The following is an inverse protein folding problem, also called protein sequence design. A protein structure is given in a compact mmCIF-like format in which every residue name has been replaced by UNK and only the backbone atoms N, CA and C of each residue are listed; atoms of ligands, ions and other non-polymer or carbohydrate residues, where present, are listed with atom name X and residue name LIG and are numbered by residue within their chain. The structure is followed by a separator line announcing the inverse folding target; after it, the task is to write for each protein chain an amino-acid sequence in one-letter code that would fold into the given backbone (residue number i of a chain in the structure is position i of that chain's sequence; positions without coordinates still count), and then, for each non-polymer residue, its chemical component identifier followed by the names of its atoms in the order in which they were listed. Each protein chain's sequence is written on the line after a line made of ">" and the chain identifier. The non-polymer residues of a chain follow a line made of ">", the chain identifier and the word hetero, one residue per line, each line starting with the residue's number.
data_IF_095552936808
#
_entry.id   IF_095552936808
#
_cell.length_a   1.000
_cell.length_b   1.000
_cell.length_c   1.000
_cell.angle_alpha   90.00
_cell.angle_beta   90.00
_cell.angle_gamma   90.00
#
_symmetry.space_group_name_H-M   'P 1'
#
loop_
_entity.id
_entity.type
_entity.pdbx_description
1 polymer ?
#
# COMPACT_ATOMS: atom_id res chain seq x y z
N UNK A 1 -27.08 -17.40 0.61
CA UNK A 1 -26.84 -16.43 1.43
C UNK A 1 -25.88 -16.61 1.54
N UNK A 2 -25.39 -15.63 1.31
CA UNK A 2 -23.71 -14.86 1.24
C UNK A 2 -23.50 -14.61 2.35
N UNK A 3 -22.20 -15.23 3.75
CA UNK A 3 -21.87 -15.11 4.32
C UNK A 3 -20.40 -14.22 4.06
N UNK A 4 -20.52 -14.06 2.86
CA UNK A 4 -18.91 -13.17 2.11
C UNK A 4 -19.09 -11.71 2.35
N UNK A 5 -19.80 -11.15 2.46
CA UNK A 5 -20.21 -9.71 2.66
C UNK A 5 -19.75 -9.41 4.24
N UNK A 6 -19.53 -10.35 4.94
CA UNK A 6 -19.37 -9.74 6.46
C UNK A 6 -17.84 -8.89 6.89
N UNK A 7 -17.01 -9.41 6.20
CA UNK A 7 -15.43 -9.54 6.65
C UNK A 7 -14.24 -8.57 5.54
N UNK A 8 -14.93 -8.15 4.79
CA UNK A 8 -14.05 -7.36 3.67
C UNK A 8 -14.79 -6.24 2.97
N UNK A 9 -14.67 -5.21 3.16
CA UNK A 9 -15.39 -3.87 3.02
C UNK A 9 -15.09 -3.07 2.33
N UNK A 10 -15.54 -3.04 0.96
CA UNK A 10 -15.00 -2.59 0.11
C UNK A 10 -15.70 -1.12 0.06
N UNK A 11 -15.27 -0.73 0.94
CA UNK A 11 -15.70 0.80 1.19
C UNK A 11 -15.30 1.98 0.62
N UNK A 12 -15.84 3.18 0.10
CA UNK A 12 -15.30 4.32 -0.86
C UNK A 12 -14.19 4.88 0.10
N UNK A 13 -13.00 5.08 -0.33
CA UNK A 13 -11.83 5.74 1.21
C UNK A 13 -12.47 6.64 1.68
N UNK A 14 -13.01 7.51 0.95
CA UNK A 14 -13.56 8.91 1.43
C UNK A 14 -14.28 8.88 2.86
N UNK A 15 -15.07 7.64 2.98
CA UNK A 15 -16.05 7.68 3.91
C UNK A 15 -15.53 6.98 5.56
N UNK A 16 -14.34 7.33 5.59
CA UNK A 16 -13.51 6.59 6.85
C UNK A 16 -12.25 7.25 7.13
N UNK A 17 -11.36 8.24 6.51
CA UNK A 17 -9.96 8.55 6.61
C UNK A 17 -9.99 9.04 7.63
N UNK A 18 -8.52 9.87 8.52
CA UNK A 18 -8.52 10.79 9.43
C UNK A 18 -6.74 11.47 8.98
N UNK A 19 -7.20 12.62 10.03
CA UNK A 19 -4.92 13.33 9.82
C UNK A 19 -4.51 11.63 10.45
N UNK A 20 -2.99 11.84 10.43
CA UNK A 20 -2.63 9.91 11.17
C UNK A 20 -1.91 10.88 12.41
N UNK A 21 -1.96 9.69 13.77
CA UNK A 21 -0.73 9.62 14.28
C UNK A 21 0.42 10.02 13.92
N UNK A 22 1.22 11.11 14.36
CA UNK A 22 2.34 11.74 14.11
C UNK A 22 3.46 10.94 13.95
N UNK A 23 3.64 9.24 14.63
CA UNK A 23 4.92 9.07 14.48
C UNK A 23 4.99 6.94 14.08
N UNK A 24 5.06 7.50 12.70
CA UNK A 24 5.50 5.88 12.06
C UNK A 24 6.74 5.54 11.45
N UNK A 25 7.60 5.06 11.54
CA UNK A 25 9.06 4.58 11.07
C UNK A 25 8.63 3.76 10.19
N UNK A 26 9.02 3.56 8.82
CA UNK A 26 9.17 2.67 7.57
C UNK A 26 10.13 1.61 8.26
N UNK A 27 9.82 0.19 8.66
CA UNK A 27 10.74 -0.47 9.25
C UNK A 27 12.32 -0.49 8.21
N UNK A 28 13.46 -0.43 9.02
CA UNK A 28 14.59 -0.84 8.01
C UNK A 28 14.39 -2.05 7.30
N UNK A 29 14.87 -1.74 6.15
CA UNK A 29 15.40 -3.35 4.99
C UNK A 29 16.31 -3.93 4.89
N UNK A 30 17.01 -3.19 5.73
CA UNK A 30 18.64 -4.03 5.69
C UNK A 30 18.43 -5.76 6.07
N UNK A 31 17.36 -6.13 6.89
CA UNK A 31 17.22 -7.27 7.24
C UNK A 31 16.37 -8.22 6.13
N UNK A 32 16.02 -8.16 5.33
CA UNK A 32 15.76 -8.30 4.11
C UNK A 32 16.55 -8.30 2.76
N UNK A 33 17.16 -9.70 2.43
CA UNK A 33 17.97 -9.76 0.89
C UNK A 33 17.05 -9.82 0.45
N UNK A 34 17.45 -8.50 -0.82
CA UNK A 34 16.47 -8.57 -1.72
C UNK A 34 15.63 -7.50 -2.19
N UNK A 35 15.79 -6.53 -1.00
CA UNK A 35 15.01 -5.13 -1.07
C UNK A 35 16.22 -4.12 -0.90
N UNK A 36 15.28 -3.58 -2.01
CA UNK A 36 17.17 -2.02 -2.15
C UNK A 36 15.85 -0.93 -1.87
N UNK A 37 16.61 0.12 -1.22
CA UNK A 37 15.43 1.34 -1.91
C UNK A 37 15.88 2.07 -2.53
N UNK A 38 15.33 2.30 -3.78
CA UNK A 38 15.90 3.27 -4.84
C UNK A 38 15.44 4.47 -5.05
N UNK A 39 14.25 5.16 -3.92
CA UNK A 39 13.90 6.68 -3.88
C UNK A 39 13.25 7.05 -2.72
N UNK A 40 14.26 7.68 -2.42
CA UNK A 40 13.00 8.30 -0.68
C UNK A 40 13.38 9.58 -1.05
N UNK A 41 11.82 10.23 -0.59
CA UNK A 41 11.81 11.59 -0.68
C UNK A 41 12.92 12.67 0.72
N UNK A 42 13.43 13.40 0.33
CA UNK A 42 14.02 14.24 0.94
C UNK A 42 13.79 13.90 2.71
N UNK A 43 14.80 13.98 3.55
CA UNK A 43 15.00 13.64 4.94
C UNK A 43 14.14 14.73 5.57
N UNK A 44 13.39 15.89 5.28
CA UNK A 44 12.87 16.83 6.06
C UNK A 44 11.44 16.42 5.41
N UNK A 45 11.01 15.66 4.45
CA UNK A 45 9.74 15.52 4.50
C UNK A 45 9.08 13.84 5.19
N UNK A 46 9.13 14.39 6.60
CA UNK A 46 8.47 13.09 7.20
C UNK A 46 6.78 13.47 6.95
N UNK A 47 6.12 12.68 6.37
CA UNK A 47 6.48 11.46 6.01
C UNK A 47 6.90 11.19 4.26
N UNK A 48 7.43 10.28 4.37
CA UNK A 48 8.18 9.50 2.84
C UNK A 48 7.25 8.62 2.20
N UNK A 49 7.36 9.45 1.02
CA UNK A 49 7.38 8.44 -0.46
C UNK A 49 8.57 7.55 -0.65
N UNK A 50 8.43 6.28 -0.90
CA UNK A 50 9.45 5.22 -0.93
C UNK A 50 9.22 4.25 -2.48
N UNK A 51 10.44 4.39 -3.00
CA UNK A 51 10.17 3.42 -4.07
C UNK A 51 11.13 2.17 -3.75
N UNK A 52 11.12 0.72 -3.75
CA UNK A 52 10.98 -0.29 -3.58
C UNK A 52 11.71 -1.06 -4.40
N UNK A 53 12.99 -1.33 -4.68
CA UNK A 53 13.80 -2.71 -4.93
C UNK A 53 13.08 -4.03 -4.98
N UNK A 54 13.03 -4.70 -5.84
CA UNK A 54 12.17 -6.59 -4.90
C UNK A 54 13.15 -6.92 -5.70
N UNK A 55 14.04 -7.66 -5.73
CA UNK A 55 14.36 -8.86 -6.14
C UNK A 55 13.82 -10.19 -5.73
N UNK A 56 13.24 -10.07 -4.08
CA UNK A 56 12.42 -11.56 -3.69
C UNK A 56 11.56 -10.87 -3.06
N UNK A 57 9.91 -11.60 -4.14
CA UNK A 57 8.83 -11.35 -3.69
C UNK A 57 8.65 -12.26 -2.04
N UNK A 58 9.30 -13.38 -2.03
CA UNK A 58 9.17 -13.61 -0.51
C UNK A 58 9.35 -12.26 0.80
N UNK A 59 10.62 -11.86 0.05
CA UNK A 59 11.34 -10.60 1.19
C UNK A 59 10.30 -9.68 0.72
N UNK A 60 9.57 -9.33 -0.03
CA UNK A 60 8.81 -8.36 -0.12
C UNK A 60 7.50 -8.65 0.64
N UNK A 61 7.04 -10.01 0.30
CA UNK A 61 5.85 -10.08 1.47
C UNK A 61 5.93 -10.07 2.88
N UNK A 62 7.50 -10.87 3.36
CA UNK A 62 7.72 -10.97 5.04
C UNK A 62 7.72 -9.20 5.48
N UNK A 63 8.32 -8.01 4.57
CA UNK A 63 8.46 -6.96 4.96
C UNK A 63 7.00 -6.57 4.81
N UNK A 64 5.92 -6.70 3.79
CA UNK A 64 4.72 -6.17 4.41
C UNK A 64 3.86 -6.78 5.54
N UNK A 65 4.56 -7.36 5.63
CA UNK A 65 3.96 -8.48 6.75
C UNK A 65 4.12 -8.01 8.58
N UNK A 66 5.70 -7.47 8.40
CA UNK A 66 6.06 -6.73 9.77
C UNK A 66 5.68 -5.54 9.44
N UNK A 67 5.02 -4.80 8.54
CA UNK A 67 4.61 -3.80 8.65
C UNK A 67 3.16 -3.99 9.53
N UNK A 68 2.23 -4.64 9.19
CA UNK A 68 0.69 -5.04 9.51
C UNK A 68 0.83 -5.16 10.41
N UNK A 69 1.97 -6.17 11.18
CA UNK A 69 1.85 -6.54 12.51
C UNK A 69 2.36 -5.60 13.39
N UNK A 70 3.38 -4.39 13.26
CA UNK A 70 3.68 -3.50 14.19
C UNK A 70 2.70 -2.36 14.05
N UNK A 71 1.49 -2.44 13.32
CA UNK A 71 0.56 -2.03 12.82
C UNK A 71 -0.67 -2.34 14.05
N UNK A 72 -0.76 -3.35 13.77
CA UNK A 72 -1.48 -4.25 14.53
C UNK A 72 -1.36 -3.36 16.34
N UNK A 73 0.14 -3.67 16.48
CA UNK A 73 0.40 -3.27 18.09
C UNK A 73 0.01 -1.91 18.26
N UNK A 74 -0.49 -1.42 17.63
CA UNK A 74 -0.28 0.51 17.93
C UNK A 74 -1.97 0.25 18.43
N UNK A 75 -2.65 0.46 19.39
CA UNK A 75 -3.95 0.64 19.61
C UNK A 75 -4.55 1.51 18.97
N UNK A 76 -3.49 2.83 18.73
CA UNK A 76 -4.09 3.91 17.90
C UNK A 76 -3.73 4.00 16.08
N UNK A 77 -3.14 2.78 15.40
CA UNK A 77 -3.30 2.80 14.70
C UNK A 77 -4.12 2.79 13.31
N UNK A 78 -3.84 3.45 11.96
CA UNK A 78 -4.94 4.29 10.95
C UNK A 78 -5.18 3.30 10.04
N UNK A 79 -5.79 3.34 9.21
CA UNK A 79 -6.25 2.83 7.89
C UNK A 79 -4.69 2.52 7.08
N UNK A 80 -4.46 1.48 6.37
CA UNK A 80 -3.57 1.02 5.50
C UNK A 80 -4.14 0.68 4.12
N UNK A 81 -3.70 1.18 2.88
CA UNK A 81 -4.72 1.02 1.49
C UNK A 81 -3.47 -0.14 1.48
N UNK A 82 -3.87 -0.87 0.16
CA UNK A 82 -2.86 -1.90 -0.65
C UNK A 82 -3.50 -1.94 -1.51
N UNK A 83 -2.92 -1.46 -2.65
CA UNK A 83 -3.23 -1.13 -4.38
C UNK A 83 -2.50 -2.48 -4.66
N UNK A 84 -3.44 -3.32 -5.10
CA UNK A 84 -3.07 -4.95 -5.75
C UNK A 84 -2.54 -5.08 -6.92
N UNK A 85 -2.59 -4.16 -7.72
CA UNK A 85 -1.95 -4.24 -9.46
C UNK A 85 -1.43 -5.72 -9.50
N UNK A 86 -0.21 -6.30 -8.90
CA UNK A 86 0.04 -7.45 -9.27
C UNK A 86 -0.28 -8.43 -8.90
N UNK A 87 -1.67 -8.65 -8.19
CA UNK A 87 -2.43 -9.54 -7.19
C UNK A 87 -1.32 -10.94 -6.81
N UNK A 88 -0.50 -9.66 -5.79
CA UNK A 88 0.43 -10.73 -5.02
C UNK A 88 -0.34 -10.17 -3.36
N UNK A 89 -0.85 -9.38 -3.42
CA UNK A 89 -1.60 -9.46 -1.76
C UNK A 89 -2.57 -10.05 -1.56
N UNK A 90 -3.86 -10.10 -2.93
CA UNK A 90 -4.67 -11.14 -2.66
C UNK A 90 -5.64 -10.84 -1.30
N UNK A 91 -6.64 -11.48 -0.62
CA UNK A 91 -7.82 -11.13 -0.29
C UNK A 91 -7.49 -12.24 1.02
N UNK A 92 -8.38 -11.97 2.23
CA UNK A 92 -8.55 -12.58 3.39
C UNK A 92 -9.11 -13.76 3.69
N UNK A 93 -10.21 -13.88 2.87
CA UNK A 93 -11.28 -15.04 2.28
C UNK A 93 -10.65 -15.97 1.20
N UNK A 94 -9.55 -15.26 0.41
CA UNK A 94 -9.15 -16.40 -0.23
C UNK A 94 -7.65 -17.62 0.37
N UNK A 95 -7.35 -18.83 0.31
CA UNK A 95 -6.41 -19.22 0.92
C UNK A 95 -5.63 -19.26 0.15
N UNK A 96 -3.87 -19.61 0.74
CA UNK A 96 -3.02 -19.51 0.35
C UNK A 96 -2.66 -18.05 -0.36
N UNK A 97 -3.11 -17.06 0.05
CA UNK A 97 -2.63 -15.24 -0.21
C UNK A 97 -2.38 -14.53 0.57
N UNK A 98 -1.46 -13.49 0.53
CA UNK A 98 -0.90 -12.99 1.47
C UNK A 98 -1.37 -12.29 2.44
N UNK A 99 -2.50 -12.05 2.41
CA UNK A 99 -3.54 -11.45 3.49
C UNK A 99 -4.10 -12.37 4.17
N UNK A 100 -4.60 -13.60 3.63
CA UNK A 100 -4.94 -14.97 4.41
C UNK A 100 -4.24 -15.37 5.35
N UNK A 101 -2.67 -15.80 4.91
CA UNK A 101 -1.67 -15.89 5.82
C UNK A 101 -1.37 -15.12 6.66
N UNK A 102 -1.57 -13.72 6.60
CA UNK A 102 -1.42 -12.73 8.07
C UNK A 102 -2.67 -13.14 8.73
N UNK A 103 -3.71 -13.12 7.78
CA UNK A 103 -5.00 -13.11 9.08
C UNK A 103 -4.91 -14.85 9.72
N UNK A 104 -4.71 -15.62 9.59
CA UNK A 104 -4.34 -17.07 9.79
C UNK A 104 -3.38 -16.80 10.79
N UNK A 105 -2.21 -16.48 10.85
CA UNK A 105 -0.91 -15.98 12.21
C UNK A 105 -1.75 -14.91 13.55
N UNK A 106 -2.61 -14.10 12.53
CA UNK A 106 -2.97 -13.59 13.70
C UNK A 106 -4.47 -14.12 14.48
N UNK A 107 -4.42 -14.94 14.77
CA UNK A 107 -5.14 -16.45 15.32
C UNK A 107 -6.68 -16.07 15.42
N UNK A 108 -7.21 -15.44 14.28
CA UNK A 108 -8.40 -15.85 13.73
C UNK A 108 -9.92 -15.17 15.08
N UNK A 109 -9.28 -15.13 15.88
CA UNK A 109 -10.52 -14.49 17.18
C UNK A 109 -10.72 -12.71 16.89
N UNK A 110 -11.74 -13.10 18.02
CA UNK A 110 -12.61 -11.78 17.68
C UNK A 110 -11.79 -9.99 17.71
N UNK A 111 -10.82 -10.13 18.43
CA UNK A 111 -10.22 -8.81 18.59
C UNK A 111 -9.09 -7.96 17.21
N UNK A 112 -8.78 -9.79 16.59
CA UNK A 112 -8.15 -9.43 15.93
C UNK A 112 -8.32 -8.87 14.09
N UNK A 113 -9.86 -8.79 14.07
CA UNK A 113 -10.53 -8.24 13.22
C UNK A 113 -10.59 -6.93 13.45
N UNK A 114 -10.12 -5.96 14.28
CA UNK A 114 -10.17 -4.28 14.30
C UNK A 114 -8.85 -4.25 12.94
N UNK A 115 -7.42 -5.16 12.55
CA UNK A 115 -6.54 -4.56 11.99
C UNK A 115 -7.28 -4.85 10.64
N UNK A 116 -8.09 -5.95 9.85
CA UNK A 116 -8.38 -5.97 8.87
C UNK A 116 -9.55 -5.04 8.45
N UNK A 117 -10.46 -4.60 9.74
CA UNK A 117 -11.14 -3.48 9.73
C UNK A 117 -10.52 -2.45 8.99
N UNK A 118 -9.40 -2.19 9.38
CA UNK A 118 -8.53 -1.04 9.11
C UNK A 118 -7.70 -1.13 7.34
N UNK A 119 -7.43 -2.75 7.08
CA UNK A 119 -6.72 -3.04 5.45
C UNK A 119 -7.82 -2.30 4.77
N UNK A 120 -7.40 -1.85 3.82
CA UNK A 120 -8.51 -1.28 2.39
C UNK A 120 -7.95 -1.72 1.55
N UNK A 121 -8.29 -2.20 0.44
CA UNK A 121 -7.68 -3.39 -0.47
C UNK A 121 -7.89 -2.67 -2.22
N UNK A 122 -7.49 -2.41 -3.17
CA UNK A 122 -7.87 -2.00 -4.55
C UNK A 122 -6.97 -3.04 -5.51
N UNK A 123 -7.49 -3.79 -6.03
CA UNK A 123 -7.31 -4.75 -6.79
C UNK A 123 -7.79 -5.14 -8.31
N UNK A 124 -8.89 -3.98 -8.74
CA UNK A 124 -9.82 -3.55 -9.71
C UNK A 124 -8.76 -2.32 -10.50
N UNK A 125 -7.69 -2.82 -10.75
CA UNK A 125 -6.64 -2.03 -11.59
C UNK A 125 -5.76 -2.66 -12.54
N UNK A 126 -6.12 -2.47 -13.83
CA UNK A 126 -5.35 -2.77 -14.90
C UNK A 126 -4.22 -1.88 -15.32
N UNK A 127 -4.29 -0.59 -15.52
CA UNK A 127 -3.17 0.37 -15.55
C UNK A 127 -2.32 1.22 -14.66
N UNK A 128 -1.40 1.73 -15.34
CA UNK A 128 -0.89 2.67 -13.96
C UNK A 128 -1.72 3.97 -14.33
N UNK A 129 -1.81 4.37 -15.39
CA UNK A 129 -2.86 5.86 -15.07
C UNK A 129 -4.11 5.85 -14.20
N UNK A 130 -4.51 4.57 -14.18
CA UNK A 130 -6.14 4.13 -13.14
C UNK A 130 -5.44 4.12 -11.59
N UNK A 131 -4.68 3.87 -11.40
CA UNK A 131 -3.75 4.17 -10.04
C UNK A 131 -3.77 5.72 -10.04
N UNK A 132 -2.97 6.16 -10.98
CA UNK A 132 -3.15 8.03 -10.40
C UNK A 132 -3.94 8.80 -10.53
N UNK A 133 -5.36 8.01 -10.98
CA UNK A 133 -6.22 8.99 -11.33
C UNK A 133 -7.15 8.70 -9.90
N UNK A 134 -7.02 6.84 -9.48
CA UNK A 134 -7.70 6.53 -8.00
C UNK A 134 -7.05 7.79 -6.96
N UNK A 135 -5.56 7.89 -7.24
CA UNK A 135 -4.76 8.64 -5.84
C UNK A 135 -5.30 10.08 -5.91
N UNK A 136 -5.24 10.24 -7.43
CA UNK A 136 -5.19 12.14 -7.11
C UNK A 136 -6.90 12.50 -7.03
N UNK A 137 -7.93 11.47 -7.34
CA UNK A 137 -9.00 11.56 -6.85
C UNK A 137 -9.46 11.78 -4.99
N UNK A 138 -8.37 10.72 -4.16
CA UNK A 138 -8.33 11.16 -3.00
C UNK A 138 -7.70 12.05 -2.70
N UNK A 139 -6.80 12.48 -3.41
CA UNK A 139 -6.52 13.94 -2.99
C UNK A 139 -7.20 15.03 -3.05
N UNK A 140 -7.63 15.19 -4.42
CA UNK A 140 -9.30 16.19 -4.47
C UNK A 140 -10.14 16.27 -3.66
N UNK A 141 -10.49 15.09 -2.91
CA UNK A 141 -12.04 14.82 -2.15
C UNK A 141 -11.42 14.81 -0.31
N UNK A 142 -10.78 15.11 -0.04
CA UNK A 142 -10.36 15.32 1.38
C UNK A 142 -11.59 16.18 2.11
N UNK A 143 -12.23 15.45 3.10
CA UNK A 143 -13.01 16.21 3.62
C UNK A 143 -12.86 16.31 5.20
N UNK A 144 -12.32 17.18 5.65
CA UNK A 144 -11.55 17.52 7.40
C UNK A 144 -12.20 16.81 8.08
N UNK A 145 -13.56 17.33 7.89
CA UNK A 145 -14.50 17.44 9.18
C UNK A 145 -15.15 16.13 9.48
N UNK A 146 -14.65 14.92 8.75
CA UNK A 146 -15.55 13.67 8.97
C UNK A 146 -14.56 12.64 9.64
N UNK A 147 -13.85 12.65 9.76
CA UNK A 147 -12.29 11.74 10.13
C UNK A 147 -12.37 11.10 11.52
N UNK A 148 -12.62 9.29 11.21
CA UNK A 148 -12.55 8.56 12.36
C UNK A 148 -11.32 7.88 12.44
N UNK A 149 -10.97 7.16 11.54
CA UNK A 149 -9.15 6.76 11.16
C UNK A 149 -8.25 6.79 10.42
N UNK A 150 -6.89 7.29 10.95
CA UNK A 150 -5.73 8.63 10.18
C UNK A 150 -5.49 7.44 9.03
N UNK A 151 -5.00 7.94 7.97
CA UNK A 151 -4.36 6.92 6.78
C UNK A 151 -2.85 6.80 7.19
N UNK A 152 -2.45 5.58 7.37
CA UNK A 152 -1.21 5.65 7.59
C UNK A 152 -0.26 5.05 6.99
N UNK A 153 -0.80 4.04 6.00
CA UNK A 153 0.10 3.70 4.62
C UNK A 153 -0.80 3.20 3.54
N UNK A 154 -0.45 3.87 2.51
CA UNK A 154 -0.38 3.01 0.82
C UNK A 154 0.71 2.95 0.34
N UNK A 155 0.28 1.11 0.58
CA UNK A 155 0.98 0.21 -0.13
C UNK A 155 0.80 -0.18 -1.88
N UNK A 156 1.73 0.52 -2.80
CA UNK A 156 1.25 -0.31 -4.14
C UNK A 156 2.38 -1.50 -4.35
N UNK A 157 1.87 -2.62 -4.99
CA UNK A 157 2.38 -3.71 -5.26
C UNK A 157 2.95 -3.13 -6.25
N UNK A 158 3.60 -4.70 -6.83
CA UNK A 158 4.69 -4.82 -7.57
C UNK A 158 4.04 -3.88 -8.91
N UNK A 159 5.17 -2.46 -9.79
CA UNK A 159 4.73 -2.03 -10.60
C UNK A 159 5.21 -2.40 -11.85
N UNK A 160 6.34 -3.36 -12.11
CA UNK A 160 6.83 -3.70 -13.09
C UNK A 160 5.58 -4.66 -14.21
N UNK A 161 4.50 -4.38 -13.80
CA UNK A 161 3.02 -5.29 -14.34
C UNK A 161 3.17 -4.16 -15.90
N UNK A 162 2.94 -2.88 -15.52
CA UNK A 162 2.76 -2.00 -16.14
C UNK A 162 4.28 -1.87 -17.19
N UNK A 163 5.41 -1.74 -16.87
CA UNK A 163 6.61 -1.41 -17.20
C UNK A 163 6.87 -1.73 -18.64
N UNK A 164 6.60 -2.99 -19.04
CA UNK A 164 6.28 -3.20 -20.39
C UNK A 164 5.37 -2.74 -21.23
N UNK A 165 4.23 -2.11 -21.31
CA UNK A 165 3.29 -1.15 -21.72
C UNK A 165 4.11 0.03 -21.78
N UNK A 166 4.80 0.54 -20.99
CA UNK A 166 5.63 2.39 -21.47
C UNK A 166 6.76 1.80 -22.19
N UNK A 167 7.43 0.77 -21.93
CA UNK A 167 8.71 0.36 -22.87
C UNK A 167 8.23 0.12 -24.25
N UNK A 168 7.48 -0.58 -24.71
CA UNK A 168 6.47 -0.81 -25.55
C UNK A 168 6.54 0.69 -27.10
N UNK A 169 5.68 1.81 -25.94
CA UNK A 169 4.92 3.24 -26.57
C UNK A 169 6.43 4.23 -26.34
N UNK A 170 7.75 3.51 -25.35
CA UNK A 170 8.50 4.45 -24.97
C UNK A 170 7.76 6.02 -24.78
N UNK A 171 6.44 5.90 -23.70
CA UNK A 171 5.94 6.87 -23.06
C UNK A 171 5.97 6.57 -21.14
N UNK A 172 6.73 7.53 -20.69
CA UNK A 172 6.57 7.38 -19.39
C UNK A 172 6.10 8.63 -18.69
N UNK A 173 5.14 9.16 -19.30
CA UNK A 173 4.26 10.47 -18.74
C UNK A 173 3.74 9.70 -17.07
N UNK A 174 3.01 8.37 -17.45
CA UNK A 174 1.95 7.53 -16.45
C UNK A 174 3.11 7.49 -15.04
N UNK A 175 4.36 6.98 -15.46
CA UNK A 175 5.39 7.10 -14.79
C UNK A 175 5.72 8.22 -13.68
N UNK A 176 5.48 9.08 -14.52
CA UNK A 176 6.60 10.66 -13.81
C UNK A 176 5.15 10.82 -13.15
N UNK A 177 3.82 10.99 -13.62
CA UNK A 177 2.72 11.55 -12.87
C UNK A 177 2.35 10.44 -11.36
N UNK A 178 3.12 9.34 -11.24
CA UNK A 178 2.68 8.06 -10.69
C UNK A 178 3.68 8.60 -9.29
N UNK A 179 4.66 8.78 -9.42
CA UNK A 179 5.45 9.30 -8.57
C UNK A 179 4.88 10.87 -8.12
N UNK A 180 4.94 11.95 -8.40
CA UNK A 180 4.11 12.82 -8.32
C UNK A 180 2.76 13.05 -7.38
N UNK A 181 1.74 12.06 -7.83
CA UNK A 181 0.74 12.03 -7.18
C UNK A 181 0.99 10.77 -5.87
N UNK A 182 1.57 10.06 -5.66
CA UNK A 182 2.77 9.39 -4.33
C UNK A 182 3.37 10.27 -3.22
N UNK A 183 3.47 11.22 -4.09
CA UNK A 183 4.72 12.49 -2.84
C UNK A 183 3.36 12.91 -2.47
N UNK A 184 2.63 13.38 -3.63
CA UNK A 184 1.35 14.31 -2.74
C UNK A 184 0.40 13.78 -2.29
N UNK A 185 -0.05 12.22 -1.97
CA UNK A 185 -0.63 11.34 -1.02
C UNK A 185 0.01 11.85 0.28
N UNK A 186 1.20 11.45 -0.24
CA UNK A 186 2.05 11.26 1.40
C UNK A 186 2.08 12.46 2.20
N UNK A 187 2.19 13.72 1.28
CA UNK A 187 2.18 14.78 1.59
C UNK A 187 1.07 15.78 2.61
N UNK A 188 -0.28 15.32 1.90
CA UNK A 188 -1.65 15.89 1.62
C UNK A 188 -2.22 15.19 3.15
N UNK A 189 -1.87 13.39 3.29
CA UNK A 189 -2.16 12.48 4.45
C UNK A 189 -1.29 12.59 5.61
N UNK A 190 0.06 13.01 5.22
CA UNK A 190 1.19 12.80 6.03
C UNK A 190 1.39 11.09 6.46
N UNK A 191 0.59 10.55 5.73
CA UNK A 191 0.60 8.82 5.51
C UNK A 191 2.32 8.59 4.73
N UNK A 192 2.81 7.51 5.12
CA UNK A 192 3.86 6.87 4.54
C UNK A 192 3.13 6.15 3.04
N UNK A 193 4.20 6.45 1.58
CA UNK A 193 3.46 5.71 0.57
C UNK A 193 4.90 4.56 0.00
N UNK A 194 4.46 3.73 0.15
CA UNK A 194 5.66 2.36 -0.21
C UNK A 194 5.05 2.08 -1.56
N UNK A 195 6.16 1.57 -2.39
CA UNK A 195 5.76 1.31 -3.99
C UNK A 195 6.67 0.24 -4.28
N UNK A 196 6.49 -1.20 -4.89
CA UNK A 196 7.31 -2.01 -5.21
C UNK A 196 8.00 -1.69 -6.90
N UNK A 197 8.99 -2.07 -7.17
CA UNK A 197 9.55 -2.14 -8.50
C UNK A 197 10.26 -3.30 -8.31
N UNK A 198 10.24 -4.43 -9.24
CA UNK A 198 11.49 -5.51 -10.00
C UNK A 198 11.87 -5.06 -11.28
N UNK A 199 13.53 -4.83 -10.97
CA UNK A 199 14.44 -4.72 -12.63
C UNK A 199 14.32 -6.42 -12.77
N UNK A 200 13.70 -6.53 -14.43
CA UNK A 200 14.32 -7.69 -14.26
C UNK A 200 15.58 -7.70 -15.53
N UNK A 201 16.46 -8.60 -14.51
CA UNK A 201 18.10 -8.35 -14.89
C UNK A 201 17.95 -8.43 -16.64
N UNK A 202 19.32 -7.76 -16.74
CA UNK A 202 19.33 -7.13 -18.10
C UNK A 202 19.11 -5.23 -18.74
N UNK A 203 18.45 -4.88 -17.46
CA UNK A 203 18.39 -3.55 -17.40
C UNK A 203 19.22 -2.99 -16.99
N UNK A 204 20.63 -3.37 -16.90
CA UNK A 204 21.70 -2.05 -16.34
C UNK A 204 22.46 -1.60 -18.03
#
# INVERSE_FOLDING_TARGET
>A
MNILRKHVREVKLSDVLVPPALSFKVPSVDKYDGLEVITKGSEEDVPVYVQMHVSDTRQWLSFLKDILIEEHANANGGLALFVDCAFQLGSTSLRNTFLNEVFNEFGGESSDQSLFNRVIVWNDISTLNEINAKLSSLVANIDEERLDYGLDYVVISNLSVFYWQMRESNDYSDLVAFHEVCKEVSRTYRCNVISALSFLEGMR
#
